data_IF_591564110236
#
_entry.id   IF_591564110236
#
_cell.length_a   1.000
_cell.length_b   1.000
_cell.length_c   1.000
_cell.angle_alpha   90.00
_cell.angle_beta   90.00
_cell.angle_gamma   90.00
#
_symmetry.space_group_name_H-M   'P 1'
#
loop_
_entity.id
_entity.type
_entity.pdbx_description
1 polymer ?
#
# COMPACT_ATOMS: atom_id res chain seq x y z
N UNK A 1 25.84 -7.35 -0.51
CA UNK A 1 24.89 -5.96 0.05
C UNK A 1 24.63 -6.49 1.22
N UNK A 2 24.35 -5.47 2.15
CA UNK A 2 24.12 -5.97 3.83
C UNK A 2 22.70 -5.33 3.94
N UNK A 3 22.18 -7.23 3.91
CA UNK A 3 20.70 -6.44 4.24
C UNK A 3 20.18 -7.56 5.78
N UNK A 4 19.64 -7.22 6.36
CA UNK A 4 18.85 -7.75 7.85
C UNK A 4 17.51 -8.44 7.49
N UNK A 5 17.40 -9.34 8.11
CA UNK A 5 15.51 -9.86 8.47
C UNK A 5 15.87 -10.19 9.75
N UNK A 6 14.59 -9.51 10.04
CA UNK A 6 14.14 -9.41 11.75
C UNK A 6 12.37 -10.28 11.41
N UNK A 7 12.51 -11.44 12.18
CA UNK A 7 10.91 -11.69 12.40
C UNK A 7 10.37 -11.59 13.35
N UNK A 8 9.43 -10.96 13.55
CA UNK A 8 8.39 -10.29 14.65
C UNK A 8 7.87 -11.62 15.60
N UNK A 9 7.86 -12.03 16.73
CA UNK A 9 6.85 -12.76 17.56
C UNK A 9 5.31 -13.02 16.49
N UNK A 10 4.72 -12.20 15.82
CA UNK A 10 3.18 -12.26 15.10
C UNK A 10 3.69 -12.39 13.74
N UNK A 11 4.72 -13.25 13.43
CA UNK A 11 5.52 -13.89 11.80
C UNK A 11 5.60 -12.65 11.23
N UNK A 12 5.11 -11.34 11.23
CA UNK A 12 5.78 -10.54 10.75
C UNK A 12 7.44 -10.16 10.28
N UNK A 13 7.63 -10.30 9.03
CA UNK A 13 9.32 -10.12 8.74
C UNK A 13 9.44 -9.23 7.98
N UNK A 14 10.56 -8.21 8.37
CA UNK A 14 11.16 -6.91 8.61
C UNK A 14 12.56 -7.12 7.23
N UNK A 15 12.89 -6.92 6.12
CA UNK A 15 13.57 -6.79 5.69
C UNK A 15 14.23 -5.64 5.48
N UNK A 16 15.56 -5.17 5.95
CA UNK A 16 16.30 -3.73 5.28
C UNK A 16 17.64 -4.01 4.74
N UNK A 17 17.61 -3.34 4.17
CA UNK A 17 18.87 -3.16 3.03
C UNK A 17 19.77 -1.43 3.23
N UNK A 18 21.20 -1.38 4.00
CA UNK A 18 21.25 -0.06 4.23
C UNK A 18 21.93 0.22 3.02
N UNK A 19 21.88 1.35 2.36
CA UNK A 19 22.42 1.86 1.26
C UNK A 19 22.95 3.64 1.93
N UNK A 20 24.27 3.87 2.86
CA UNK A 20 25.03 4.85 3.25
C UNK A 20 25.02 5.89 2.32
N UNK A 21 25.07 5.48 0.80
CA UNK A 21 25.28 6.99 -0.15
C UNK A 21 23.93 7.81 -0.56
N UNK A 22 22.79 7.10 -0.13
CA UNK A 22 21.30 8.14 -0.86
C UNK A 22 20.63 8.64 0.57
N UNK A 23 19.79 9.39 0.58
CA UNK A 23 18.96 10.03 1.39
C UNK A 23 17.71 9.80 1.06
N UNK A 24 17.60 8.79 0.66
CA UNK A 24 16.01 8.36 0.11
C UNK A 24 16.06 6.72 0.62
N UNK A 25 14.76 6.91 0.76
CA UNK A 25 14.21 5.61 1.48
C UNK A 25 13.20 4.66 0.58
N UNK A 26 13.27 3.84 0.02
CA UNK A 26 12.31 2.98 -0.45
C UNK A 26 11.50 2.21 0.32
N UNK A 27 10.46 1.74 1.25
CA UNK A 27 9.42 0.80 1.79
C UNK A 27 8.37 0.06 1.12
N UNK A 28 8.12 -0.88 1.94
CA UNK A 28 6.62 -1.69 0.84
C UNK A 28 6.55 -2.61 1.78
N UNK A 29 5.35 -2.40 1.98
CA UNK A 29 4.55 -3.22 2.41
C UNK A 29 3.94 -4.34 1.59
N UNK A 30 3.95 -5.55 1.60
CA UNK A 30 4.68 -7.07 0.90
C UNK A 30 3.36 -8.07 1.48
N UNK A 31 2.46 -8.09 0.85
CA UNK A 31 1.18 -9.15 1.67
C UNK A 31 1.17 -10.62 0.60
N UNK A 32 1.30 -11.35 0.95
CA UNK A 32 1.26 -12.73 0.36
C UNK A 32 0.00 -13.03 0.16
N UNK A 33 -0.71 -12.19 -1.04
CA UNK A 33 -1.82 -12.59 -1.48
C UNK A 33 -1.90 -11.97 -2.70
N UNK A 34 -2.35 -12.39 -4.20
CA UNK A 34 -2.56 -11.91 -5.64
C UNK A 34 -4.08 -12.55 -5.91
N UNK A 35 -4.09 -12.46 -6.94
CA UNK A 35 -5.38 -12.99 -7.81
C UNK A 35 -5.43 -14.51 -7.91
N UNK A 36 -4.25 -14.96 -8.00
CA UNK A 36 -4.13 -16.15 -7.82
C UNK A 36 -4.99 -16.93 -6.68
N UNK A 37 -4.44 -16.65 -5.36
CA UNK A 37 -5.23 -17.21 -4.31
C UNK A 37 -7.04 -16.44 -4.20
N UNK A 38 -7.51 -15.98 -4.94
CA UNK A 38 -8.88 -15.25 -5.18
C UNK A 38 -9.58 -16.81 -5.63
N UNK A 39 -11.02 -17.30 -4.90
CA UNK A 39 -12.37 -17.56 -5.68
C UNK A 39 -12.44 -17.18 -6.60
N UNK A 40 -13.70 -17.74 -7.36
CA UNK A 40 -14.81 -17.12 -8.68
C UNK A 40 -15.32 -15.84 -8.28
N UNK A 41 -15.72 -16.05 -6.92
CA UNK A 41 -16.74 -15.17 -6.06
C UNK A 41 -16.10 -13.87 -5.61
N UNK A 42 -14.50 -13.79 -5.60
CA UNK A 42 -13.90 -13.11 -5.26
C UNK A 42 -12.82 -12.61 -6.20
N UNK A 43 -12.79 -13.46 -7.40
CA UNK A 43 -12.00 -12.49 -8.52
C UNK A 43 -12.23 -10.62 -8.85
N UNK A 44 -11.22 -10.14 -8.39
CA UNK A 44 -10.43 -8.86 -8.57
C UNK A 44 -10.63 -8.21 -7.36
N UNK A 45 -11.20 -8.92 -6.22
CA UNK A 45 -10.66 -8.33 -4.79
C UNK A 45 -9.51 -8.26 -4.30
N UNK A 46 -8.05 -8.68 -4.96
CA UNK A 46 -7.25 -7.78 -4.32
C UNK A 46 -6.81 -6.65 -5.13
N UNK A 47 -7.14 -6.29 -6.16
CA UNK A 47 -7.06 -4.91 -7.14
C UNK A 47 -7.93 -3.97 -6.50
N UNK A 48 -8.83 -4.44 -6.12
CA UNK A 48 -9.89 -3.73 -5.89
C UNK A 48 -9.62 -3.00 -4.34
N UNK A 49 -9.11 -3.67 -3.38
CA UNK A 49 -8.41 -3.60 -2.15
C UNK A 49 -7.23 -2.49 -2.02
N UNK A 50 -6.35 -2.91 -3.38
CA UNK A 50 -5.43 -1.70 -3.86
C UNK A 50 -5.72 -0.21 -3.96
N UNK A 51 -7.03 -0.02 -4.56
CA UNK A 51 -7.92 1.29 -5.00
C UNK A 51 -7.96 1.74 -3.59
N UNK A 52 -8.87 0.68 -3.06
CA UNK A 52 -9.67 1.42 -1.46
C UNK A 52 -8.96 1.43 -0.36
N UNK A 53 -7.77 1.40 -0.41
CA UNK A 53 -6.45 1.76 0.75
C UNK A 53 -6.06 2.93 0.73
N UNK A 54 -6.21 3.54 -0.57
CA UNK A 54 -5.99 5.15 -0.75
C UNK A 54 -6.85 5.93 -0.62
N UNK A 55 -8.37 5.37 -0.57
CA UNK A 55 -9.51 6.17 -0.34
C UNK A 55 -10.07 6.70 0.83
N UNK A 56 -9.04 6.35 2.12
CA UNK A 56 -9.08 6.42 3.43
C UNK A 56 -9.12 6.01 4.70
N UNK A 57 -8.69 6.51 5.50
CA UNK A 57 -8.82 5.12 6.63
C UNK A 57 -9.48 5.69 7.93
N UNK A 58 -9.50 5.03 8.87
CA UNK A 58 -11.15 5.39 10.39
C UNK A 58 -10.29 7.16 10.47
N UNK A 59 -9.43 7.67 10.27
CA UNK A 59 -9.02 9.00 10.30
C UNK A 59 -8.70 9.87 9.67
N UNK A 60 -8.15 9.29 8.25
CA UNK A 60 -7.64 10.51 7.20
C UNK A 60 -8.58 10.03 6.14
N UNK A 61 -8.89 11.03 5.22
CA UNK A 61 -9.90 11.12 4.06
C UNK A 61 -8.59 10.53 2.86
N UNK A 62 -9.14 10.26 1.53
CA UNK A 62 -8.51 10.39 0.95
C UNK A 62 -7.38 11.47 0.16
N UNK A 63 -7.90 12.48 0.55
CA UNK A 63 -7.40 13.89 0.70
C UNK A 63 -6.23 14.26 1.35
N UNK A 64 -6.39 13.77 2.32
CA UNK A 64 -5.87 14.28 3.69
C UNK A 64 -4.42 12.80 3.66
N UNK A 65 -4.47 11.59 2.87
CA UNK A 65 -3.47 10.86 2.94
C UNK A 65 -2.42 11.18 1.12
N UNK A 66 -3.37 11.85 0.52
CA UNK A 66 -2.55 12.67 -0.58
C UNK A 66 -1.70 13.60 -0.18
N UNK A 67 -2.06 14.47 0.34
CA UNK A 67 -1.31 15.83 1.17
C UNK A 67 -0.23 15.52 1.68
N UNK A 68 -0.42 14.08 2.81
CA UNK A 68 0.47 14.11 3.81
C UNK A 68 1.66 13.34 3.17
N UNK A 69 1.38 12.98 1.74
CA UNK A 69 2.84 12.32 0.75
C UNK A 69 3.26 13.41 0.46
N UNK A 70 2.56 14.66 -0.18
CA UNK A 70 3.03 15.39 -1.37
C UNK A 70 3.76 16.55 -0.09
N UNK A 71 3.19 16.75 0.65
CA UNK A 71 3.86 17.85 2.04
C UNK A 71 5.55 17.48 1.95
N UNK A 72 5.80 16.05 1.98
CA UNK A 72 6.91 15.52 1.82
C UNK A 72 7.79 15.03 0.64
N UNK A 73 7.13 15.17 -0.53
CA UNK A 73 7.97 15.20 -1.26
C UNK A 73 7.78 13.53 -1.87
N UNK A 74 7.20 12.95 -1.20
CA UNK A 74 7.00 11.21 -1.07
C UNK A 74 6.38 11.27 -2.56
N UNK A 75 6.60 9.70 -3.49
CA UNK A 75 5.89 9.28 -4.26
C UNK A 75 5.41 7.53 -3.31
N UNK A 76 3.75 7.43 -3.68
CA UNK A 76 3.89 6.10 -3.04
C UNK A 76 2.47 5.84 -4.01
N UNK A 77 2.31 4.73 -4.22
CA UNK A 77 1.58 3.38 -5.00
C UNK A 77 1.31 1.99 -4.79
N UNK A 78 0.77 1.01 -5.53
CA UNK A 78 0.49 0.44 -5.12
C UNK A 78 0.54 -0.84 -6.35
N UNK A 79 0.81 -2.48 -6.51
CA UNK A 79 0.54 -3.20 -7.67
C UNK A 79 0.12 -4.42 -6.74
N UNK A 80 -0.96 -5.20 -7.64
CA UNK A 80 -1.67 -6.33 -6.99
C UNK A 80 -1.25 -7.04 -8.51
N UNK A 81 0.14 -8.25 -8.19
CA UNK A 81 0.52 -9.26 -8.83
C UNK A 81 -0.96 -10.84 -8.55
N UNK A 82 -0.17 -11.87 -9.43
CA UNK A 82 -1.14 -12.92 -9.72
C UNK A 82 -0.69 -14.02 -7.63
N UNK A 83 0.67 -13.33 -7.12
CA UNK A 83 0.76 -14.12 -6.17
C UNK A 83 1.04 -13.06 -4.96
N UNK A 84 1.68 -11.73 -4.99
CA UNK A 84 1.10 -10.88 -4.00
C UNK A 84 1.36 -9.40 -4.50
N UNK A 85 0.84 -8.59 -3.45
CA UNK A 85 0.06 -7.57 -3.34
C UNK A 85 1.33 -6.54 -2.28
N UNK A 86 1.58 -5.18 -3.10
CA UNK A 86 2.70 -4.60 -2.44
C UNK A 86 2.24 -3.00 -2.42
N UNK A 87 2.28 -2.32 -1.41
CA UNK A 87 2.11 -0.91 -0.94
C UNK A 87 3.25 -0.69 -0.78
N UNK A 88 3.78 0.59 -1.43
CA UNK A 88 4.85 0.89 -1.36
C UNK A 88 5.19 2.91 -1.14
N UNK A 89 6.27 3.42 -0.64
CA UNK A 89 6.61 4.60 -0.74
C UNK A 89 7.83 4.99 -0.63
N UNK A 90 8.32 6.08 -1.32
CA UNK A 90 9.67 6.11 -1.18
C UNK A 90 9.21 7.76 -0.55
N UNK A 91 10.53 8.10 0.31
CA UNK A 91 10.60 9.06 0.80
C UNK A 91 11.97 9.92 1.03
N UNK A 92 12.30 10.84 1.69
CA UNK A 92 13.27 10.87 2.59
C UNK A 92 13.90 10.13 3.78
N UNK A 93 14.98 9.91 4.00
CA UNK A 93 15.34 9.24 4.91
C UNK A 93 14.23 9.56 6.59
N UNK A 94 14.70 10.98 6.72
CA UNK A 94 13.94 11.44 8.14
C UNK A 94 12.50 11.48 7.87
N UNK A 95 11.64 11.32 7.05
CA UNK A 95 10.65 11.32 6.98
C UNK A 95 9.69 9.74 6.80
N UNK A 96 10.95 8.87 7.06
CA UNK A 96 10.37 7.30 7.31
C UNK A 96 9.61 6.90 8.40
N UNK A 97 9.68 7.56 9.64
CA UNK A 97 8.54 7.43 10.58
C UNK A 97 7.22 7.91 9.73
N UNK A 98 7.04 8.62 9.46
CA UNK A 98 5.84 9.37 8.93
C UNK A 98 5.30 8.65 7.48
N UNK A 99 6.18 8.34 7.01
CA UNK A 99 5.71 7.17 5.92
C UNK A 99 5.28 5.49 6.50
N UNK A 100 5.92 5.25 7.49
CA UNK A 100 5.57 4.04 7.83
C UNK A 100 3.98 4.20 8.85
N UNK A 101 4.27 5.01 9.31
CA UNK A 101 2.62 5.15 10.11
C UNK A 101 1.82 5.52 9.12
N UNK A 102 1.95 6.13 8.01
CA UNK A 102 0.73 6.41 7.11
C UNK A 102 0.98 5.17 6.43
N UNK A 103 1.30 4.18 5.99
CA UNK A 103 1.00 2.87 5.16
C UNK A 103 0.46 2.12 6.02
N UNK A 104 1.08 1.98 7.48
CA UNK A 104 0.19 0.71 8.30
C UNK A 104 -0.67 1.07 8.71
N UNK A 105 -1.22 2.55 9.01
CA UNK A 105 -3.13 2.62 8.70
C UNK A 105 -3.85 2.93 7.55
N UNK A 106 -3.10 2.79 6.79
CA UNK A 106 -3.72 2.58 5.61
C UNK A 106 -3.98 0.93 5.31
N UNK A 107 -3.31 0.15 5.81
CA UNK A 107 -3.05 -1.85 5.42
C UNK A 107 -4.42 -1.71 6.81
N UNK A 108 -4.21 -1.41 8.13
CA UNK A 108 -4.78 -2.05 9.27
C UNK A 108 -5.79 -0.96 9.41
N UNK A 109 -5.93 -0.10 8.94
CA UNK A 109 -7.27 0.67 9.31
C UNK A 109 -8.72 1.52 8.08
N UNK A 110 -8.16 0.41 7.22
CA UNK A 110 -8.77 1.15 5.73
C UNK A 110 -10.37 1.74 6.37
N UNK A 111 -10.99 2.52 5.65
CA UNK A 111 -12.36 2.77 6.51
C UNK A 111 -12.86 2.04 5.42
N UNK A 112 -13.02 1.92 3.76
CA UNK A 112 -14.35 0.98 3.29
C UNK A 112 -15.42 2.13 3.03
N UNK A 113 -15.67 3.62 3.37
CA UNK A 113 -16.93 4.31 3.08
C UNK A 113 -17.83 3.90 1.82
N UNK A 114 -18.82 3.53 2.00
CA UNK A 114 -19.51 3.53 0.69
C UNK A 114 -19.77 3.96 -0.25
N UNK A 115 -19.47 5.19 0.04
CA UNK A 115 -19.25 6.27 -1.54
C UNK A 115 -17.92 6.46 -2.04
N UNK A 116 -17.04 5.72 -1.61
CA UNK A 116 -15.44 5.14 -2.10
C UNK A 116 -15.40 4.13 -2.59
N UNK A 117 -16.59 3.00 -2.52
CA UNK A 117 -16.17 1.78 -2.65
C UNK A 117 -17.10 1.88 -3.93
N UNK A 118 -18.15 2.51 -4.26
CA UNK A 118 -19.22 2.55 -5.21
C UNK A 118 -18.22 3.60 -6.03
N UNK A 119 -17.68 4.53 -5.81
CA UNK A 119 -16.63 4.93 -6.89
C UNK A 119 -15.80 4.27 -7.20
N UNK A 120 -14.87 3.78 -6.52
CA UNK A 120 -13.76 3.21 -7.27
C UNK A 120 -14.19 1.63 -7.86
N UNK A 121 -15.21 0.77 -7.82
CA UNK A 121 -15.78 -0.07 -8.69
C UNK A 121 -16.06 0.23 -9.74
N UNK A 122 -16.32 1.17 -10.14
CA UNK A 122 -16.81 1.86 -11.73
C UNK A 122 -15.09 2.23 -12.26
N UNK A 123 -14.30 2.86 -11.49
CA UNK A 123 -12.82 2.89 -12.06
C UNK A 123 -12.02 1.46 -12.37
N UNK A 124 -11.98 1.01 -11.39
CA UNK A 124 -11.71 -0.69 -11.60
C UNK A 124 -12.64 -1.68 -12.90
N UNK A 125 -14.35 -2.05 -13.21
CA UNK A 125 -14.51 -2.02 -13.88
C UNK A 125 -13.65 -1.59 -15.46
N UNK A 126 -13.83 0.02 -15.30
CA UNK A 126 -13.25 0.44 -16.59
C UNK A 126 -11.81 0.13 -17.35
N UNK A 127 -11.05 -0.07 -15.76
CA UNK A 127 -9.71 -0.71 -16.39
C UNK A 127 -9.48 -2.03 -16.35
N UNK A 128 -10.40 -2.90 -16.30
CA UNK A 128 -10.89 -4.42 -16.61
C UNK A 128 -11.17 -4.15 -18.01
N UNK A 129 -11.93 -3.23 -18.38
CA UNK A 129 -12.66 -3.63 -19.81
C UNK A 129 -11.91 -2.72 -20.90
N UNK A 130 -10.28 -2.27 -20.69
CA UNK A 130 -9.30 -1.48 -21.11
C UNK A 130 -8.55 -2.20 -21.48
N UNK A 131 -7.99 -3.22 -20.54
CA UNK A 131 -7.14 -4.79 -20.96
C UNK A 131 -8.20 -5.52 -21.63
#
# INVERSE_FOLDING_TARGET
>A
MDHELTTLSNGLRIITETMPAVRSVSVGAWVDTGSRDETAVEAGCSHFLEHLLFKGTETLSAQAIAQAFDAVGARSNAFTSKEYTCYWAQLRDEDLPMGLELLGEMIQRPAFRSGEIESESHVVLEEINMN
#
